data_IF_902603036917
#
_entry.id   IF_902603036917
#
_cell.length_a   1.000
_cell.length_b   1.000
_cell.length_c   1.000
_cell.angle_alpha   90.00
_cell.angle_beta   90.00
_cell.angle_gamma   90.00
#
_symmetry.space_group_name_H-M   'P 1'
#
loop_
_entity.id
_entity.type
_entity.pdbx_description
1 polymer ?
2 non-polymer ?
3 water ?
#
# COMPACT_ATOMS: atom_id res chain seq x y z
N UNK A 2 -7.72 6.32 -12.25
CA UNK A 2 -8.19 4.94 -12.66
C UNK A 2 -9.68 4.70 -12.47
N UNK A 3 -10.08 3.70 -11.68
CA UNK A 3 -9.26 2.65 -11.07
C UNK A 3 -8.62 1.78 -12.14
N UNK A 4 -7.68 0.84 -11.91
CA UNK A 4 -6.53 0.75 -10.96
C UNK A 4 -6.34 -0.56 -10.15
N UNK A 5 -5.65 -1.53 -10.74
CA UNK A 5 -5.36 -2.85 -10.14
C UNK A 5 -3.86 -3.01 -9.94
N UNK A 6 -3.43 -3.38 -8.74
CA UNK A 6 -2.02 -3.46 -8.44
C UNK A 6 -1.54 -4.87 -8.34
N UNK A 7 -0.74 -5.28 -9.33
CA UNK A 7 -0.17 -6.62 -9.39
C UNK A 7 1.14 -6.58 -8.65
N UNK A 8 1.27 -7.45 -7.66
CA UNK A 8 2.45 -7.45 -6.80
C UNK A 8 3.37 -8.63 -7.09
N UNK A 9 4.65 -8.34 -7.29
CA UNK A 9 5.71 -9.35 -7.12
C UNK A 9 6.54 -9.00 -5.85
N UNK A 10 6.54 -9.91 -4.87
CA UNK A 10 7.23 -9.67 -3.56
C UNK A 10 8.52 -10.45 -3.31
N UNK A 11 9.63 -9.90 -3.78
CA UNK A 11 10.94 -10.54 -3.59
C UNK A 11 12.08 -9.57 -3.24
N UNK A 12 12.70 -9.69 -2.05
CA UNK A 12 12.32 -10.52 -0.88
C UNK A 12 13.28 -10.27 0.30
N UNK A 13 14.57 -10.24 0.01
CA UNK A 13 15.64 -9.87 0.93
C UNK A 13 16.87 -9.49 0.10
N UNK A 14 16.64 -9.22 -1.18
CA UNK A 14 17.70 -8.97 -2.19
C UNK A 14 17.84 -7.52 -2.64
N UNK A 15 18.71 -7.22 -3.62
CA UNK A 15 19.48 -8.13 -4.49
C UNK A 15 18.65 -8.69 -5.63
N UNK A 16 17.60 -9.44 -5.27
CA UNK A 16 16.57 -9.82 -6.24
C UNK A 16 15.72 -8.61 -6.62
N UNK A 17 16.37 -7.45 -6.71
CA UNK A 17 15.71 -6.18 -7.02
C UNK A 17 16.21 -5.60 -8.34
N UNK A 18 17.42 -5.05 -8.33
CA UNK A 18 18.03 -4.45 -9.51
C UNK A 18 18.03 -5.45 -10.70
N UNK A 19 17.87 -6.72 -10.38
CA UNK A 19 17.70 -7.76 -11.38
C UNK A 19 16.24 -7.82 -11.83
N UNK A 20 15.33 -7.86 -10.86
CA UNK A 20 13.90 -7.90 -11.16
C UNK A 20 13.35 -6.59 -11.74
N UNK A 21 13.96 -5.46 -11.35
CA UNK A 21 13.43 -4.15 -11.74
C UNK A 21 13.47 -3.92 -13.25
N UNK A 22 14.65 -4.07 -13.85
CA UNK A 22 14.81 -3.87 -15.29
C UNK A 22 14.04 -4.94 -16.07
N UNK A 23 14.11 -6.19 -15.60
CA UNK A 23 13.43 -7.29 -16.29
C UNK A 23 11.90 -7.29 -16.10
N UNK A 24 11.39 -6.47 -15.19
CA UNK A 24 9.94 -6.40 -14.95
C UNK A 24 9.33 -5.00 -15.10
N UNK A 25 10.17 -4.00 -15.38
CA UNK A 25 9.75 -2.61 -15.60
C UNK A 25 8.44 -2.21 -14.87
N UNK A 26 8.45 -2.23 -13.52
CA UNK A 26 7.22 -2.00 -12.78
C UNK A 26 7.07 -0.53 -12.39
N UNK A 27 5.87 -0.15 -11.97
CA UNK A 27 5.50 1.24 -11.76
C UNK A 27 5.84 1.78 -10.36
N UNK A 28 5.59 0.96 -9.34
CA UNK A 28 6.19 1.18 -8.03
C UNK A 28 7.58 0.56 -8.23
N UNK A 29 8.57 0.61 -7.32
CA UNK A 29 8.68 -0.23 -6.13
C UNK A 29 8.53 0.32 -4.74
N UNK A 30 8.39 -0.63 -3.81
CA UNK A 30 8.39 -0.42 -2.38
C UNK A 30 9.70 -0.99 -1.84
N UNK A 31 10.31 -0.28 -0.90
CA UNK A 31 11.58 -0.72 -0.35
C UNK A 31 11.62 -0.66 1.18
N UNK A 32 11.66 -1.82 1.83
CA UNK A 32 11.84 -1.90 3.28
C UNK A 32 13.32 -1.64 3.56
N UNK A 33 13.63 -0.65 4.40
CA UNK A 33 15.03 -0.26 4.62
C UNK A 33 15.54 -0.50 6.04
N UNK A 34 14.62 -0.90 6.92
CA UNK A 34 14.82 -0.92 8.37
C UNK A 34 16.12 -1.60 8.82
N UNK A 35 16.69 -1.09 9.93
CA UNK A 35 18.00 -1.49 10.51
C UNK A 35 19.19 -1.50 9.52
N UNK A 36 20.30 -0.83 9.89
CA UNK A 36 21.48 -0.77 9.00
C UNK A 36 22.21 -2.12 8.80
N UNK A 37 21.59 -3.05 8.07
CA UNK A 37 22.22 -4.36 7.78
C UNK A 37 22.02 -4.91 6.35
N UNK A 38 20.80 -4.89 5.84
CA UNK A 38 20.50 -5.42 4.49
C UNK A 38 20.37 -4.32 3.41
N UNK A 39 21.01 -4.55 2.26
CA UNK A 39 21.29 -3.50 1.25
C UNK A 39 20.13 -2.65 0.71
N UNK A 40 19.30 -2.12 1.62
CA UNK A 40 18.14 -1.32 1.24
C UNK A 40 18.55 -0.11 0.43
N UNK A 41 19.26 0.82 1.07
CA UNK A 41 19.72 2.06 0.45
C UNK A 41 20.60 1.85 -0.77
N UNK A 42 21.40 0.80 -0.76
CA UNK A 42 22.32 0.52 -1.83
C UNK A 42 21.57 0.09 -3.09
N UNK A 43 20.41 -0.53 -2.87
CA UNK A 43 19.53 -0.97 -3.95
C UNK A 43 18.98 0.23 -4.73
N UNK A 44 18.36 1.15 -3.99
CA UNK A 44 17.73 2.34 -4.55
C UNK A 44 18.65 3.12 -5.50
N UNK A 45 19.88 3.38 -5.04
CA UNK A 45 20.86 4.17 -5.79
C UNK A 45 21.02 3.60 -7.20
N UNK A 46 21.13 2.27 -7.30
CA UNK A 46 21.26 1.58 -8.59
C UNK A 46 20.09 1.83 -9.53
N UNK A 47 18.88 1.85 -8.97
CA UNK A 47 17.70 2.15 -9.77
C UNK A 47 17.72 3.61 -10.17
N UNK A 48 17.80 4.48 -9.17
CA UNK A 48 17.87 5.91 -9.40
C UNK A 48 18.98 6.24 -10.41
N UNK A 49 19.79 5.24 -10.73
CA UNK A 49 20.76 5.37 -11.80
C UNK A 49 20.22 4.77 -13.09
N UNK A 50 19.89 3.49 -13.07
CA UNK A 50 19.42 2.81 -14.29
C UNK A 50 18.12 3.42 -14.81
N UNK A 51 17.45 4.16 -13.94
CA UNK A 51 16.27 4.95 -14.29
C UNK A 51 16.18 6.11 -13.32
N UNK A 52 16.77 7.26 -13.70
CA UNK A 52 16.80 8.49 -12.90
C UNK A 52 15.44 9.00 -12.38
N UNK A 53 14.35 8.54 -13.01
CA UNK A 53 12.98 8.94 -12.67
C UNK A 53 12.57 8.65 -11.21
N UNK A 54 11.92 7.49 -11.00
CA UNK A 54 11.41 7.01 -9.71
C UNK A 54 10.85 5.61 -10.05
N UNK A 55 9.74 5.14 -9.50
CA UNK A 55 9.01 5.73 -8.38
C UNK A 55 9.12 4.76 -7.21
N UNK A 56 9.96 5.12 -6.25
CA UNK A 56 10.20 4.28 -5.11
C UNK A 56 9.43 4.81 -3.90
N UNK A 57 8.86 3.90 -3.13
CA UNK A 57 8.08 4.22 -1.96
C UNK A 57 8.73 3.59 -0.74
N UNK A 58 9.22 4.42 0.17
CA UNK A 58 10.01 3.91 1.29
C UNK A 58 9.13 3.52 2.47
N UNK A 59 9.55 2.46 3.14
CA UNK A 59 8.79 1.88 4.24
C UNK A 59 9.32 2.35 5.60
N UNK A 60 8.94 3.57 5.97
CA UNK A 60 9.44 4.21 7.18
C UNK A 60 8.63 3.86 8.42
N UNK A 61 9.34 3.31 9.39
CA UNK A 61 8.81 2.83 10.66
C UNK A 61 9.79 1.75 11.11
N UNK A 62 10.32 1.85 12.32
CA UNK A 62 10.07 2.97 13.24
C UNK A 62 11.39 3.31 13.93
N UNK A 63 11.60 4.57 14.30
CA UNK A 63 12.80 4.99 15.03
C UNK A 63 14.09 4.91 14.22
N UNK A 64 14.11 4.01 13.24
CA UNK A 64 15.23 3.91 12.29
C UNK A 64 15.03 4.95 11.17
N UNK A 65 14.88 6.19 11.59
CA UNK A 65 14.79 7.34 10.71
C UNK A 65 16.18 7.62 10.18
N UNK A 66 17.18 7.38 11.01
CA UNK A 66 18.58 7.41 10.61
C UNK A 66 18.76 6.95 9.16
N UNK A 67 18.14 5.80 8.84
CA UNK A 67 18.22 5.22 7.52
C UNK A 67 17.38 5.97 6.51
N UNK A 68 16.17 6.32 6.90
CA UNK A 68 15.24 7.03 6.02
C UNK A 68 15.88 8.30 5.44
N UNK A 69 16.53 9.08 6.30
CA UNK A 69 17.21 10.28 5.86
C UNK A 69 18.22 9.96 4.75
N UNK A 70 19.12 9.01 5.02
CA UNK A 70 20.11 8.58 4.02
C UNK A 70 19.43 8.09 2.74
N UNK A 71 18.30 7.42 2.88
CA UNK A 71 17.53 6.96 1.74
C UNK A 71 17.03 8.10 0.87
N UNK A 72 16.58 9.19 1.50
CA UNK A 72 16.03 10.32 0.75
C UNK A 72 17.12 11.04 -0.01
N UNK A 73 18.31 11.10 0.60
CA UNK A 73 19.49 11.63 -0.06
C UNK A 73 19.74 10.86 -1.36
N UNK A 74 19.40 9.58 -1.38
CA UNK A 74 19.54 8.76 -2.59
C UNK A 74 18.48 9.01 -3.67
N UNK A 75 17.39 9.68 -3.30
CA UNK A 75 16.36 10.07 -4.28
C UNK A 75 14.95 9.60 -3.99
N UNK A 76 14.73 9.08 -2.78
CA UNK A 76 13.40 8.69 -2.35
C UNK A 76 12.50 9.91 -2.17
N UNK A 77 11.36 9.90 -2.84
CA UNK A 77 10.40 10.99 -2.79
C UNK A 77 9.09 10.63 -2.10
N UNK A 78 8.79 9.34 -1.91
CA UNK A 78 7.49 8.92 -1.36
C UNK A 78 7.56 7.82 -0.28
N UNK A 79 6.49 7.70 0.52
CA UNK A 79 6.53 6.92 1.77
C UNK A 79 5.18 6.38 2.17
N UNK A 80 5.19 5.21 2.82
CA UNK A 80 4.00 4.73 3.52
C UNK A 80 4.24 4.62 5.03
N UNK A 81 3.19 4.85 5.80
CA UNK A 81 3.31 4.81 7.23
C UNK A 81 2.12 4.13 7.87
N UNK A 82 2.40 3.37 8.92
CA UNK A 82 1.34 2.72 9.66
C UNK A 82 1.47 3.06 11.13
N UNK A 83 2.28 2.29 11.86
CA UNK A 83 2.37 2.39 13.32
C UNK A 83 2.81 3.78 13.79
N UNK A 84 3.86 4.31 13.15
CA UNK A 84 4.52 5.54 13.56
C UNK A 84 3.63 6.75 13.42
N UNK A 85 2.63 6.64 12.56
CA UNK A 85 1.63 7.68 12.42
C UNK A 85 0.62 7.62 13.57
N UNK A 86 0.28 6.40 14.00
CA UNK A 86 -0.63 6.21 15.11
C UNK A 86 0.04 6.71 16.41
N UNK A 87 1.32 6.38 16.60
CA UNK A 87 2.09 6.91 17.72
C UNK A 87 2.16 8.41 17.69
N UNK A 88 2.38 8.94 16.48
CA UNK A 88 2.60 10.37 16.31
C UNK A 88 1.96 10.89 15.03
N UNK A 89 0.65 11.17 15.09
CA UNK A 89 -0.11 11.72 13.96
C UNK A 89 0.60 12.85 13.21
N UNK A 90 1.35 13.68 13.94
CA UNK A 90 2.02 14.84 13.35
C UNK A 90 2.99 14.46 12.24
N UNK A 91 3.53 13.25 12.35
CA UNK A 91 4.56 12.76 11.45
C UNK A 91 4.14 12.87 9.99
N UNK A 92 2.82 12.83 9.76
CA UNK A 92 2.24 12.96 8.43
C UNK A 92 2.39 14.38 7.96
N UNK A 93 1.80 15.31 8.72
CA UNK A 93 1.93 16.73 8.46
C UNK A 93 3.39 17.06 8.20
N UNK A 94 4.27 16.44 8.98
CA UNK A 94 5.71 16.68 8.87
C UNK A 94 6.22 16.38 7.46
N UNK A 95 5.99 15.15 6.99
CA UNK A 95 6.36 14.73 5.63
C UNK A 95 5.60 15.52 4.57
N UNK A 96 4.28 15.57 4.71
CA UNK A 96 3.46 16.21 3.72
C UNK A 96 3.89 17.65 3.52
N UNK A 97 4.48 18.26 4.53
CA UNK A 97 4.95 19.62 4.36
C UNK A 97 6.23 19.68 3.56
N UNK A 98 7.11 18.71 3.78
CA UNK A 98 8.36 18.65 3.01
C UNK A 98 8.11 18.19 1.57
N UNK A 99 7.40 17.08 1.39
CA UNK A 99 7.27 16.45 0.09
C UNK A 99 5.88 16.56 -0.54
N UNK A 100 4.97 17.26 0.15
CA UNK A 100 3.58 17.36 -0.32
C UNK A 100 2.70 16.21 0.12
N UNK A 101 1.38 16.42 0.10
CA UNK A 101 0.41 15.40 0.50
C UNK A 101 0.48 14.20 -0.39
N UNK A 102 0.76 14.44 -1.66
CA UNK A 102 0.96 13.39 -2.64
C UNK A 102 1.86 12.30 -2.09
N UNK A 103 2.98 12.72 -1.54
CA UNK A 103 4.07 11.83 -1.18
C UNK A 103 3.78 10.86 -0.04
N UNK A 104 2.68 11.05 0.66
CA UNK A 104 2.48 10.22 1.83
C UNK A 104 1.24 9.36 1.74
N UNK A 105 1.43 8.07 1.95
CA UNK A 105 0.37 7.08 1.99
C UNK A 105 0.31 6.54 3.42
N UNK A 106 -0.89 6.54 4.00
CA UNK A 106 -1.12 5.94 5.30
C UNK A 106 -1.77 4.57 5.16
N UNK A 107 -1.06 3.54 5.57
CA UNK A 107 -1.61 2.20 5.65
C UNK A 107 -2.48 2.13 6.87
N UNK A 108 -3.71 1.63 6.73
CA UNK A 108 -4.54 1.40 7.91
C UNK A 108 -4.96 -0.05 8.03
N UNK A 109 -4.65 -0.65 9.18
CA UNK A 109 -5.00 -2.04 9.48
C UNK A 109 -6.22 -2.11 10.37
N UNK A 110 -7.29 -2.72 9.86
CA UNK A 110 -8.55 -2.71 10.57
C UNK A 110 -9.15 -4.08 10.78
N UNK A 111 -9.96 -4.17 11.83
CA UNK A 111 -10.52 -5.41 12.32
C UNK A 111 -11.78 -4.98 13.05
N UNK A 112 -12.87 -5.70 12.86
CA UNK A 112 -14.07 -5.37 13.61
C UNK A 112 -14.10 -6.10 14.92
N UNK A 113 -14.27 -5.34 16.01
CA UNK A 113 -14.33 -5.89 17.35
C UNK A 113 -15.56 -5.37 18.10
N UNK A 114 -16.47 -6.30 18.40
CA UNK A 114 -17.76 -6.01 19.05
C UNK A 114 -18.63 -5.11 18.17
N UNK A 115 -18.62 -5.44 16.88
CA UNK A 115 -19.38 -4.73 15.86
C UNK A 115 -18.88 -3.32 15.62
N UNK A 116 -17.57 -3.13 15.77
CA UNK A 116 -16.96 -1.80 15.72
C UNK A 116 -15.62 -1.88 15.01
N UNK A 117 -15.48 -1.16 13.89
CA UNK A 117 -14.18 -1.08 13.19
C UNK A 117 -13.10 -0.39 14.03
N UNK A 118 -12.02 -1.13 14.32
CA UNK A 118 -10.96 -0.66 15.20
C UNK A 118 -9.59 -0.77 14.53
N UNK A 119 -8.67 0.13 14.89
CA UNK A 119 -7.33 0.16 14.28
C UNK A 119 -6.35 -0.74 15.05
N UNK A 120 -5.39 -1.33 14.33
CA UNK A 120 -4.42 -2.25 14.90
C UNK A 120 -3.04 -1.91 14.40
N UNK A 121 -2.05 -1.95 15.29
CA UNK A 121 -0.70 -1.58 14.90
C UNK A 121 0.28 -2.71 15.11
N UNK A 122 1.56 -2.40 14.86
CA UNK A 122 2.64 -3.36 15.01
C UNK A 122 2.38 -4.58 14.17
N UNK A 123 2.18 -4.35 12.87
CA UNK A 123 1.84 -5.43 11.94
C UNK A 123 0.51 -6.07 12.38
N UNK A 124 -0.43 -5.21 12.78
CA UNK A 124 -1.80 -5.61 13.10
C UNK A 124 -2.04 -6.42 14.38
N UNK A 125 -1.46 -6.00 15.49
CA UNK A 125 -1.60 -6.79 16.71
C UNK A 125 -1.98 -6.00 17.97
N UNK A 126 -1.55 -4.75 18.09
CA UNK A 126 -1.99 -3.94 19.21
C UNK A 126 -3.33 -3.34 18.84
N UNK A 127 -4.36 -3.66 19.60
CA UNK A 127 -5.62 -2.94 19.43
C UNK A 127 -5.45 -1.56 20.04
N UNK A 128 -5.35 -0.59 19.17
CA UNK A 128 -5.08 0.77 19.58
C UNK A 128 -6.22 1.35 20.40
N UNK A 129 -7.41 0.77 20.28
CA UNK A 129 -8.61 1.30 20.91
C UNK A 129 -9.04 2.59 20.23
N UNK A 130 -8.72 2.68 18.95
CA UNK A 130 -9.05 3.85 18.14
C UNK A 130 -9.99 3.42 17.02
N UNK A 131 -11.15 4.04 16.98
CA UNK A 131 -12.16 3.75 15.97
C UNK A 131 -11.65 4.11 14.59
N UNK A 132 -11.81 3.19 13.64
CA UNK A 132 -11.38 3.41 12.26
C UNK A 132 -11.93 4.72 11.74
N UNK A 133 -13.24 4.88 11.85
CA UNK A 133 -13.92 6.13 11.54
C UNK A 133 -13.13 7.38 11.98
N UNK A 134 -12.55 7.35 13.18
CA UNK A 134 -11.81 8.50 13.71
C UNK A 134 -10.52 8.75 12.96
N UNK A 135 -9.66 7.73 12.95
CA UNK A 135 -8.37 7.78 12.29
C UNK A 135 -8.45 8.22 10.81
N UNK A 136 -9.42 7.69 10.07
CA UNK A 136 -9.61 8.07 8.69
C UNK A 136 -9.66 9.61 8.53
N UNK A 137 -10.58 10.24 9.25
CA UNK A 137 -10.74 11.69 9.19
C UNK A 137 -9.45 12.38 9.58
N UNK A 138 -8.93 11.97 10.74
CA UNK A 138 -7.70 12.50 11.28
C UNK A 138 -6.58 12.46 10.24
N UNK A 139 -6.38 11.28 9.66
CA UNK A 139 -5.33 11.08 8.68
C UNK A 139 -5.43 12.04 7.52
N UNK A 140 -6.65 12.29 7.03
CA UNK A 140 -6.82 13.23 5.95
C UNK A 140 -6.45 14.63 6.39
N UNK A 141 -7.05 15.10 7.49
CA UNK A 141 -6.79 16.42 8.05
C UNK A 141 -5.31 16.66 8.34
N UNK A 142 -4.60 15.58 8.68
CA UNK A 142 -3.17 15.65 8.95
C UNK A 142 -2.37 15.84 7.69
N UNK A 143 -2.95 15.44 6.56
CA UNK A 143 -2.39 15.74 5.24
C UNK A 143 -2.00 14.56 4.37
N UNK A 144 -2.71 13.46 4.50
CA UNK A 144 -2.38 12.25 3.74
C UNK A 144 -2.63 12.38 2.24
N UNK A 145 -2.11 11.41 1.49
CA UNK A 145 -2.39 11.31 0.08
C UNK A 145 -3.35 10.20 -0.27
N UNK A 146 -3.06 9.00 0.19
CA UNK A 146 -3.86 7.83 -0.15
C UNK A 146 -3.97 6.92 1.04
N UNK A 147 -5.02 6.12 1.08
CA UNK A 147 -5.20 5.23 2.21
C UNK A 147 -5.12 3.76 1.78
N UNK A 148 -4.24 3.04 2.48
CA UNK A 148 -3.99 1.65 2.19
C UNK A 148 -4.71 0.79 3.22
N UNK A 149 -6.04 0.91 3.19
CA UNK A 149 -6.96 0.10 3.94
C UNK A 149 -6.78 -1.40 3.74
N UNK A 150 -6.20 -2.08 4.73
CA UNK A 150 -6.13 -3.54 4.74
C UNK A 150 -7.11 -4.10 5.77
N UNK A 151 -8.00 -4.97 5.34
CA UNK A 151 -8.92 -5.66 6.24
C UNK A 151 -8.23 -6.87 6.82
N UNK A 152 -8.19 -6.96 8.14
CA UNK A 152 -7.57 -8.10 8.79
C UNK A 152 -8.52 -9.28 8.76
N UNK A 153 -9.82 -8.99 8.89
CA UNK A 153 -10.84 -10.03 8.92
C UNK A 153 -10.96 -10.70 7.56
N UNK A 154 -10.13 -10.28 6.62
CA UNK A 154 -10.21 -10.77 5.25
C UNK A 154 -8.85 -11.14 4.69
N UNK A 155 -7.80 -10.62 5.32
CA UNK A 155 -6.46 -10.77 4.78
C UNK A 155 -6.10 -12.24 4.68
N UNK A 156 -5.97 -12.71 3.44
CA UNK A 156 -5.60 -14.08 3.14
C UNK A 156 -6.75 -15.05 3.20
N UNK A 157 -7.98 -14.56 3.13
CA UNK A 157 -9.15 -15.45 3.12
C UNK A 157 -9.53 -15.86 1.70
N UNK A 158 -8.87 -15.24 0.70
CA UNK A 158 -9.16 -15.52 -0.70
C UNK A 158 -10.68 -15.64 -0.93
N UNK A 159 -11.43 -14.79 -0.21
CA UNK A 159 -12.90 -14.87 -0.14
C UNK A 159 -13.61 -13.53 -0.44
N UNK A 160 -12.88 -12.56 -0.97
CA UNK A 160 -13.45 -11.25 -1.32
C UNK A 160 -12.87 -10.10 -0.52
N UNK A 161 -12.88 -8.91 -1.10
CA UNK A 161 -12.49 -7.72 -0.36
C UNK A 161 -13.53 -7.36 0.71
N UNK A 162 -13.13 -6.59 1.71
CA UNK A 162 -14.03 -6.16 2.78
C UNK A 162 -14.92 -5.02 2.30
N UNK A 163 -15.75 -5.33 1.30
CA UNK A 163 -16.64 -4.36 0.67
C UNK A 163 -17.44 -3.57 1.69
N UNK A 164 -17.68 -4.16 2.86
CA UNK A 164 -18.35 -3.46 3.97
C UNK A 164 -17.46 -2.39 4.58
N UNK A 165 -16.22 -2.74 4.93
CA UNK A 165 -15.26 -1.79 5.49
C UNK A 165 -15.00 -0.63 4.51
N UNK A 166 -14.93 -0.93 3.21
CA UNK A 166 -14.77 0.15 2.24
C UNK A 166 -15.92 1.16 2.32
N UNK A 167 -17.16 0.70 2.12
CA UNK A 167 -18.35 1.53 2.22
C UNK A 167 -18.38 2.40 3.47
N UNK A 168 -17.85 1.88 4.55
CA UNK A 168 -17.79 2.58 5.82
C UNK A 168 -16.84 3.76 5.68
N UNK A 169 -15.67 3.48 5.12
CA UNK A 169 -14.66 4.49 4.93
C UNK A 169 -15.02 5.48 3.82
N UNK A 170 -15.52 4.97 2.70
CA UNK A 170 -15.81 5.78 1.52
C UNK A 170 -16.29 7.21 1.77
N UNK A 171 -17.43 7.37 2.47
CA UNK A 171 -18.01 8.69 2.55
C UNK A 171 -17.28 9.57 3.55
N UNK A 172 -16.45 8.97 4.38
CA UNK A 172 -15.70 9.70 5.39
C UNK A 172 -14.49 10.41 4.82
N UNK A 173 -14.29 10.34 3.51
CA UNK A 173 -13.06 10.88 2.90
C UNK A 173 -13.20 11.21 1.42
N UNK A 174 -12.22 11.94 0.90
CA UNK A 174 -12.12 12.23 -0.52
C UNK A 174 -10.84 11.67 -1.11
N UNK A 175 -10.00 11.14 -0.24
CA UNK A 175 -8.69 10.63 -0.66
C UNK A 175 -8.89 9.32 -1.38
N UNK A 176 -8.00 8.99 -2.33
CA UNK A 176 -7.97 7.66 -2.95
C UNK A 176 -7.82 6.53 -1.94
N UNK A 177 -8.42 5.38 -2.21
CA UNK A 177 -8.35 4.27 -1.29
C UNK A 177 -7.91 3.02 -2.01
N UNK A 178 -6.66 2.63 -1.78
CA UNK A 178 -6.22 1.32 -2.24
C UNK A 178 -6.71 0.30 -1.23
N UNK A 179 -7.35 -0.73 -1.74
CA UNK A 179 -8.02 -1.74 -0.92
C UNK A 179 -7.21 -3.01 -0.89
N UNK A 180 -7.07 -3.56 0.32
CA UNK A 180 -6.21 -4.73 0.53
C UNK A 180 -6.86 -5.78 1.43
N UNK A 181 -6.58 -7.05 1.16
CA UNK A 181 -7.15 -8.11 1.96
C UNK A 181 -7.39 -9.44 1.26
N UNK A 182 -8.65 -9.70 0.88
CA UNK A 182 -9.06 -11.04 0.51
C UNK A 182 -9.28 -11.28 -0.96
N UNK A 183 -8.31 -10.93 -1.78
CA UNK A 183 -8.42 -11.14 -3.22
C UNK A 183 -8.67 -12.61 -3.56
N UNK A 184 -9.88 -12.91 -4.06
CA UNK A 184 -10.31 -14.30 -4.27
C UNK A 184 -10.59 -14.73 -5.70
N UNK A 185 -11.42 -13.95 -6.41
CA UNK A 185 -11.76 -14.22 -7.81
C UNK A 185 -12.00 -12.93 -8.60
N UNK A 186 -12.01 -13.05 -9.93
CA UNK A 186 -12.19 -11.90 -10.83
C UNK A 186 -13.36 -11.02 -10.41
N UNK A 187 -14.49 -11.65 -10.13
CA UNK A 187 -15.66 -10.95 -9.65
C UNK A 187 -15.38 -10.07 -8.42
N UNK A 188 -14.51 -10.53 -7.51
CA UNK A 188 -14.24 -9.79 -6.27
C UNK A 188 -13.65 -8.39 -6.47
N UNK A 189 -12.99 -8.18 -7.61
CA UNK A 189 -12.38 -6.89 -7.93
C UNK A 189 -13.40 -5.87 -8.31
N UNK A 190 -14.42 -6.30 -9.03
CA UNK A 190 -15.53 -5.43 -9.38
C UNK A 190 -16.19 -4.88 -8.12
N UNK A 191 -16.55 -5.79 -7.22
CA UNK A 191 -17.24 -5.45 -5.97
C UNK A 191 -16.47 -4.40 -5.20
N UNK A 192 -15.15 -4.53 -5.22
CA UNK A 192 -14.27 -3.58 -4.55
C UNK A 192 -14.38 -2.22 -5.20
N UNK A 193 -14.27 -2.17 -6.52
CA UNK A 193 -14.43 -0.91 -7.21
C UNK A 193 -15.81 -0.31 -6.97
N UNK A 194 -16.82 -1.15 -7.02
CA UNK A 194 -18.19 -0.71 -6.77
C UNK A 194 -18.38 -0.11 -5.38
N UNK A 195 -17.65 -0.67 -4.41
CA UNK A 195 -17.74 -0.23 -3.02
C UNK A 195 -17.19 1.18 -2.87
N UNK A 196 -16.15 1.50 -3.63
CA UNK A 196 -15.57 2.82 -3.58
C UNK A 196 -14.07 2.79 -3.74
N UNK A 197 -13.47 1.65 -3.43
CA UNK A 197 -12.02 1.47 -3.56
C UNK A 197 -11.54 2.03 -4.90
N UNK A 198 -10.54 2.90 -4.83
CA UNK A 198 -9.98 3.50 -6.03
C UNK A 198 -8.90 2.61 -6.65
N UNK A 199 -8.47 1.59 -5.90
CA UNK A 199 -7.41 0.67 -6.33
C UNK A 199 -7.43 -0.64 -5.57
N UNK A 200 -7.03 -1.73 -6.21
CA UNK A 200 -7.00 -3.01 -5.56
C UNK A 200 -5.61 -3.60 -5.64
N UNK A 201 -5.16 -4.17 -4.53
CA UNK A 201 -3.82 -4.67 -4.44
C UNK A 201 -3.96 -6.17 -4.34
N UNK A 202 -3.03 -6.93 -4.91
CA UNK A 202 -3.10 -8.37 -4.78
C UNK A 202 -1.81 -9.03 -5.17
N UNK A 203 -1.47 -10.09 -4.42
CA UNK A 203 -0.22 -10.81 -4.64
C UNK A 203 -0.47 -12.29 -4.87
N UNK A 204 -1.13 -12.92 -3.89
CA UNK A 204 -1.30 -14.37 -3.84
C UNK A 204 -1.96 -14.93 -5.09
N UNK A 205 -3.00 -14.26 -5.57
CA UNK A 205 -3.82 -14.81 -6.66
C UNK A 205 -3.05 -15.00 -7.97
N UNK A 206 -2.12 -14.10 -8.25
CA UNK A 206 -1.35 -14.16 -9.48
C UNK A 206 -0.11 -15.01 -9.33
N UNK A 207 0.63 -14.76 -8.24
CA UNK A 207 1.75 -15.60 -7.82
C UNK A 207 1.46 -17.07 -8.06
N UNK A 208 0.34 -17.54 -7.52
CA UNK A 208 -0.05 -18.93 -7.59
C UNK A 208 -1.02 -19.20 -8.73
N UNK A 209 -1.19 -18.21 -9.61
CA UNK A 209 -1.98 -18.38 -10.84
C UNK A 209 -3.40 -18.93 -10.61
N UNK A 210 -4.02 -18.50 -9.51
CA UNK A 210 -5.47 -18.60 -9.33
C UNK A 210 -6.16 -17.77 -10.41
N UNK A 211 -5.56 -16.61 -10.71
CA UNK A 211 -6.11 -15.65 -11.67
C UNK A 211 -5.09 -15.21 -12.72
N UNK A 212 -5.56 -15.09 -13.97
CA UNK A 212 -4.73 -14.60 -15.07
C UNK A 212 -4.89 -13.09 -15.30
N UNK A 213 -3.78 -12.38 -15.27
CA UNK A 213 -3.78 -10.92 -15.32
C UNK A 213 -4.39 -10.39 -16.63
N UNK A 214 -4.04 -11.01 -17.76
CA UNK A 214 -4.65 -10.68 -19.04
C UNK A 214 -6.15 -10.84 -18.96
N UNK A 215 -6.57 -12.01 -18.48
CA UNK A 215 -7.99 -12.35 -18.33
C UNK A 215 -8.74 -11.37 -17.43
N UNK A 216 -8.10 -10.96 -16.33
CA UNK A 216 -8.71 -10.02 -15.39
C UNK A 216 -8.95 -8.67 -16.01
N UNK A 217 -8.03 -8.22 -16.85
CA UNK A 217 -8.18 -6.98 -17.61
C UNK A 217 -9.38 -7.07 -18.54
N UNK A 218 -9.47 -8.17 -19.26
CA UNK A 218 -10.52 -8.33 -20.23
C UNK A 218 -11.85 -8.49 -19.54
N UNK A 219 -11.85 -9.15 -18.39
CA UNK A 219 -13.07 -9.33 -17.61
C UNK A 219 -13.65 -7.98 -17.21
N UNK A 220 -12.82 -7.14 -16.58
CA UNK A 220 -13.23 -5.80 -16.17
C UNK A 220 -13.58 -4.93 -17.37
N UNK A 221 -12.83 -5.08 -18.46
CA UNK A 221 -13.17 -4.40 -19.71
C UNK A 221 -14.57 -4.77 -20.24
N UNK A 222 -14.91 -6.06 -20.18
CA UNK A 222 -16.20 -6.58 -20.64
C UNK A 222 -17.34 -6.11 -19.75
N UNK A 223 -17.01 -5.40 -18.68
CA UNK A 223 -18.03 -4.87 -17.78
C UNK A 223 -18.01 -3.34 -17.78
N UNK A 224 -17.14 -2.77 -18.59
CA UNK A 224 -17.10 -1.32 -18.81
C UNK A 224 -16.33 -0.51 -17.79
N UNK A 225 -15.32 -1.12 -17.17
CA UNK A 225 -14.52 -0.43 -16.16
C UNK A 225 -13.25 0.16 -16.77
N UNK A 226 -12.79 1.28 -16.21
CA UNK A 226 -11.50 1.88 -16.56
C UNK A 226 -10.39 1.19 -15.79
N UNK A 227 -9.33 0.76 -16.47
CA UNK A 227 -8.16 0.07 -15.89
C UNK A 227 -7.17 -0.11 -17.04
N UNK A 228 -5.87 0.12 -16.90
CA UNK A 228 -5.15 0.62 -15.73
C UNK A 228 -4.81 -0.39 -14.66
N UNK A 229 -3.72 -1.12 -14.95
CA UNK A 229 -3.10 -2.01 -13.99
C UNK A 229 -1.60 -1.79 -13.94
N UNK A 230 -1.05 -1.93 -12.74
CA UNK A 230 0.33 -1.56 -12.45
C UNK A 230 1.10 -2.65 -11.74
N UNK A 231 2.42 -2.54 -11.78
CA UNK A 231 3.31 -3.49 -11.16
C UNK A 231 3.93 -2.96 -9.88
N UNK A 232 3.61 -3.61 -8.77
CA UNK A 232 4.28 -3.37 -7.51
C UNK A 232 5.54 -4.23 -7.49
N UNK A 233 6.41 -4.01 -6.50
CA UNK A 233 7.60 -4.82 -6.29
C UNK A 233 8.16 -4.48 -4.93
N UNK A 234 8.52 -5.49 -4.13
CA UNK A 234 8.90 -5.24 -2.73
C UNK A 234 9.79 -6.24 -2.01
N UNK A 235 10.64 -5.71 -1.13
CA UNK A 235 11.18 -6.45 0.02
C UNK A 235 10.55 -5.72 1.20
N UNK A 236 10.44 -6.35 2.38
CA UNK A 236 10.77 -7.75 2.66
C UNK A 236 9.52 -8.46 3.20
N UNK A 237 9.27 -8.38 4.52
CA UNK A 237 8.05 -8.92 5.14
C UNK A 237 6.82 -8.06 4.82
X LIG B 1 -3.12 -11.38 -1.34
X LIG B 1 -3.69 -11.97 -0.13
X LIG B 1 -1.68 -11.64 -1.35
X LIG B 1 -3.79 -11.93 -2.52
X LIG B 1 -3.34 -9.95 -1.38
#
# INVERSE_FOLDING_TARGET
>A
MGKRVLIVDDATNGREAVEKYKELKPDIVTMDITMPEMNGIDAIKEIMKIDPNAKIIVCSAMGQQAMVIEAIKAGAKDFIVNTAAVENPSLITQIAQTFGSQAVVVAIDAKRVDGEFMVFTYSGKKNTGILLRDWVVEVEKRGAGEILLTSIDRDGTKSGYDTEMIRFVRPLTTLPIIASGGAGKMEHFLEAFLAGADAALAASVFHFREIDVRELKEYLKKHGVNVRLEGLLEHHH
>B hetero
1 SO4 S O1 O2 O3 O4
#
